data_IF_531631140004
#
_entry.id   IF_531631140004
#
_cell.length_a   1.000
_cell.length_b   1.000
_cell.length_c   1.000
_cell.angle_alpha   90.00
_cell.angle_beta   90.00
_cell.angle_gamma   90.00
#
_symmetry.space_group_name_H-M   'P 1'
#
loop_
_entity.id
_entity.type
_entity.pdbx_description
1 polymer ?
#
# COMPACT_ATOMS: atom_id res chain seq x y z
N UNK A 1 -16.06 -5.65 8.79
CA UNK A 1 -16.01 -6.56 8.29
C UNK A 1 -16.91 -6.95 6.91
N UNK A 2 -18.30 -6.11 6.81
CA UNK A 2 -19.72 -5.77 5.72
C UNK A 2 -18.81 -4.76 4.68
N UNK A 3 -17.93 -3.60 4.94
CA UNK A 3 -17.77 -3.31 4.04
C UNK A 3 -16.55 -3.74 3.33
N UNK A 4 -15.52 -4.30 4.11
CA UNK A 4 -14.21 -5.06 3.32
C UNK A 4 -15.15 -6.25 2.45
N UNK A 5 -15.86 -7.01 2.97
CA UNK A 5 -16.41 -7.84 1.97
C UNK A 5 -17.11 -7.65 0.59
N UNK A 6 -18.01 -6.27 0.83
CA UNK A 6 -18.64 -5.60 -0.33
C UNK A 6 -17.92 -4.80 -1.05
N UNK A 7 -16.57 -4.14 -0.70
CA UNK A 7 -15.84 -3.97 -1.89
C UNK A 7 -14.87 -4.55 -2.48
N UNK A 8 -15.10 -6.04 -1.76
CA UNK A 8 -14.19 -7.04 -2.54
C UNK A 8 -14.85 -7.87 -3.45
N UNK A 9 -16.20 -7.93 -3.10
CA UNK A 9 -16.98 -8.00 -3.97
C UNK A 9 -17.39 -7.44 -5.27
N UNK A 10 -17.72 -5.98 -4.97
CA UNK A 10 -17.77 -5.32 -6.09
C UNK A 10 -16.91 -4.80 -6.99
N UNK A 11 -15.65 -4.99 -6.43
CA UNK A 11 -14.81 -4.87 -7.13
C UNK A 11 -13.92 -6.21 -7.57
N UNK A 12 -14.84 -7.26 -7.95
CA UNK A 12 -13.93 -8.66 -8.22
C UNK A 12 -12.22 -8.88 -7.98
N UNK A 13 -12.49 -8.56 -6.32
CA UNK A 13 -11.32 -8.41 -6.32
C UNK A 13 -9.98 -9.91 -6.17
N UNK A 14 -11.07 -10.55 -6.08
CA UNK A 14 -10.32 -12.18 -6.11
C UNK A 14 -10.19 -12.66 -7.65
N UNK A 15 -10.45 -11.46 -8.59
CA UNK A 15 -10.03 -11.75 -10.41
C UNK A 15 -9.12 -10.72 -10.50
N UNK A 16 -9.08 -9.57 -9.91
CA UNK A 16 -8.51 -8.07 -10.11
C UNK A 16 -7.11 -7.82 -9.89
N UNK A 17 -7.35 -8.14 -8.52
CA UNK A 17 -6.21 -7.33 -7.31
C UNK A 17 -5.23 -8.50 -7.91
N UNK A 18 -4.03 -7.52 -8.29
CA UNK A 18 -2.39 -8.33 -7.94
C UNK A 18 -1.81 -9.59 -6.87
N UNK A 19 -2.80 -9.05 -5.43
CA UNK A 19 -2.56 -9.66 -4.33
C UNK A 19 -3.30 -10.86 -3.97
N UNK A 20 -4.32 -10.89 -5.25
CA UNK A 20 -5.41 -12.33 -4.78
C UNK A 20 -4.71 -13.46 -4.62
N UNK A 21 -3.70 -13.92 -5.41
CA UNK A 21 -2.79 -15.14 -5.10
C UNK A 21 -2.02 -15.60 -4.17
N UNK A 22 -1.62 -13.86 -3.26
CA UNK A 22 -0.62 -14.09 -2.13
C UNK A 22 -0.76 -14.75 -0.78
N UNK A 23 -0.10 -15.78 -0.18
CA UNK A 23 -0.19 -15.74 0.97
C UNK A 23 -0.17 -15.32 1.91
N UNK A 24 -1.53 -15.57 3.43
CA UNK A 24 -1.38 -14.11 4.35
C UNK A 24 -0.42 -13.88 4.78
N UNK A 25 0.84 -14.31 4.73
CA UNK A 25 2.09 -14.08 5.07
C UNK A 25 2.75 -12.96 4.44
N UNK A 26 3.00 -13.38 2.72
CA UNK A 26 2.94 -12.19 2.04
C UNK A 26 2.10 -10.86 1.98
N UNK A 27 0.63 -11.23 2.08
CA UNK A 27 0.07 -9.99 2.51
C UNK A 27 -0.17 -9.02 3.96
N UNK A 28 0.54 -9.53 4.91
CA UNK A 28 1.21 -9.11 5.85
C UNK A 28 2.12 -8.32 5.73
N UNK A 29 3.25 -8.57 5.00
CA UNK A 29 4.89 -8.15 5.03
C UNK A 29 4.08 -6.67 3.77
N UNK A 30 3.37 -6.41 2.85
CA UNK A 30 3.30 -5.86 2.02
C UNK A 30 2.16 -5.03 2.40
N UNK A 31 1.19 -5.41 3.54
CA UNK A 31 0.90 -4.29 4.53
C UNK A 31 1.95 -3.47 4.97
N UNK A 32 2.36 -4.04 5.96
CA UNK A 32 3.31 -3.15 6.51
C UNK A 32 4.62 -2.32 5.48
N UNK A 33 4.89 -2.70 4.64
CA UNK A 33 5.68 -1.38 3.53
C UNK A 33 4.76 -0.60 3.43
N UNK A 34 3.78 -0.41 3.31
CA UNK A 34 2.60 0.43 2.36
C UNK A 34 2.65 0.90 4.03
N UNK A 35 2.45 0.54 4.79
CA UNK A 35 1.95 1.35 6.00
C UNK A 35 3.59 2.19 6.71
N UNK A 36 4.34 1.57 6.55
CA UNK A 36 5.75 2.30 6.31
C UNK A 36 6.18 3.59 5.44
N UNK A 37 5.74 3.27 4.69
CA UNK A 37 6.07 3.94 3.23
C UNK A 37 4.98 5.20 3.48
N UNK A 38 3.93 5.03 3.54
CA UNK A 38 2.53 6.22 4.40
C UNK A 38 3.18 7.14 5.61
N UNK A 39 3.78 6.71 6.49
CA UNK A 39 4.38 7.39 7.63
C UNK A 39 5.53 8.09 7.13
N UNK A 40 6.31 7.14 6.16
CA UNK A 40 7.50 8.37 5.58
C UNK A 40 7.33 9.40 5.16
N UNK A 41 5.77 9.41 4.33
CA UNK A 41 5.44 10.66 3.50
C UNK A 41 5.29 11.58 4.69
N UNK A 42 3.93 11.16 5.54
CA UNK A 42 3.30 11.57 6.70
C UNK A 42 4.41 12.89 7.75
N UNK A 43 5.46 11.86 7.81
CA UNK A 43 6.63 12.62 8.89
C UNK A 43 7.36 14.05 7.76
N UNK A 44 7.84 13.67 6.35
CA UNK A 44 8.77 14.22 5.35
C UNK A 44 7.54 15.68 5.55
N UNK A 45 6.12 15.60 5.11
CA UNK A 45 5.23 16.93 5.44
C UNK A 45 5.14 17.52 6.52
N UNK A 46 5.07 16.92 7.64
CA UNK A 46 5.18 17.19 8.88
C UNK A 46 6.56 18.13 9.35
N UNK A 47 7.27 17.78 8.36
CA UNK A 47 8.61 18.55 8.68
C UNK A 47 8.76 19.73 7.87
N UNK A 48 7.69 20.13 7.25
CA UNK A 48 7.72 20.91 6.13
C UNK A 48 8.25 20.83 4.56
N UNK A 49 8.11 19.49 4.28
CA UNK A 49 8.36 19.30 3.06
C UNK A 49 7.56 19.26 2.18
N UNK A 50 7.66 19.95 0.85
CA UNK A 50 7.54 19.93 -0.39
C UNK A 50 7.63 19.39 -1.73
N UNK A 51 8.83 19.03 -1.35
CA UNK A 51 9.27 18.55 -3.21
C UNK A 51 8.40 17.13 -3.46
N UNK A 52 7.81 16.57 -4.31
CA UNK A 52 6.86 15.96 -5.11
C UNK A 52 7.68 14.86 -5.23
N UNK A 53 8.80 15.20 -5.68
CA UNK A 53 9.81 13.99 -6.24
C UNK A 53 10.32 13.23 -5.01
N UNK A 54 10.54 13.71 -3.93
CA UNK A 54 10.77 12.56 -2.83
C UNK A 54 9.16 11.98 -1.94
N UNK A 55 8.41 13.12 -2.62
CA UNK A 55 7.03 11.75 -1.74
C UNK A 55 7.11 11.06 -3.04
N UNK A 56 6.70 11.66 -4.27
CA UNK A 56 7.11 10.19 -5.10
C UNK A 56 8.05 8.78 -5.20
N UNK A 57 8.90 8.88 -5.09
CA UNK A 57 9.95 8.14 -4.61
C UNK A 57 9.08 7.23 -3.34
N UNK A 58 9.07 7.92 -2.08
CA UNK A 58 8.34 6.99 -0.92
C UNK A 58 7.28 6.39 -1.38
N UNK A 59 6.17 7.00 -2.41
CA UNK A 59 5.11 6.00 -2.98
C UNK A 59 5.38 5.17 -3.71
N UNK A 60 6.33 5.15 -4.59
CA UNK A 60 6.76 4.38 -5.19
C UNK A 60 7.27 3.01 -4.66
N UNK A 61 8.22 3.58 -3.48
CA UNK A 61 9.03 2.61 -2.58
C UNK A 61 7.65 1.16 -2.11
N UNK A 62 6.51 2.13 -1.31
CA UNK A 62 5.58 1.54 -0.86
C UNK A 62 4.93 0.90 -1.80
N UNK A 63 4.65 0.68 -3.32
CA UNK A 63 4.15 0.12 -4.11
C UNK A 63 5.01 -1.00 -4.73
N UNK A 64 6.40 -0.97 -5.32
CA UNK A 64 7.00 -1.64 -5.68
C UNK A 64 8.46 -2.43 -5.32
N UNK A 65 8.40 -1.87 -4.02
CA UNK A 65 9.71 -2.82 -2.99
C UNK A 65 8.61 -3.19 -2.58
N UNK A 66 7.23 -3.14 -2.33
CA UNK A 66 6.69 -4.52 -1.63
C UNK A 66 6.34 -5.65 -2.76
N UNK A 67 7.23 -6.34 -3.57
CA UNK A 67 7.17 -7.41 -4.00
C UNK A 67 7.55 -8.47 -3.99
N UNK A 68 7.28 -8.62 -2.60
CA UNK A 68 7.25 -10.66 -2.52
C UNK A 68 6.30 -11.20 -3.55
#
# INVERSE_FOLDING_TARGET
MKIFDKYFDEHDLDKTSQYNDFSKKSLVVEAEYMHSALLGILSYLDEGGKDLNIIRDKVMAGIYESRI
#
